data_IF_890446951661
#
_entry.id   IF_890446951661
#
_cell.length_a   1.000
_cell.length_b   1.000
_cell.length_c   1.000
_cell.angle_alpha   90.00
_cell.angle_beta   90.00
_cell.angle_gamma   90.00
#
_symmetry.space_group_name_H-M   'P 1'
#
loop_
_entity.id
_entity.type
_entity.pdbx_description
1 polymer ?
#
# COMPACT_ATOMS: atom_id res chain seq x y z
N UNK A 1 24.86 9.16 -5.02
CA UNK A 1 24.60 8.11 -4.85
C UNK A 1 23.51 7.36 -4.26
N UNK A 2 22.28 7.33 -4.20
CA UNK A 2 21.35 6.76 -2.33
C UNK A 2 21.89 4.99 -2.94
N UNK A 3 23.01 5.33 -1.78
CA UNK A 3 23.06 4.09 -0.98
C UNK A 3 22.08 3.12 -0.38
N UNK A 4 21.74 1.59 -1.40
CA UNK A 4 20.74 0.81 -0.86
C UNK A 4 21.77 -0.25 0.10
N UNK A 5 21.13 -0.41 1.35
CA UNK A 5 22.46 -1.44 2.11
C UNK A 5 21.15 -2.30 2.14
N UNK A 6 21.88 -3.59 2.95
CA UNK A 6 20.88 -4.79 2.63
C UNK A 6 21.39 -5.16 4.40
N UNK A 7 20.85 -5.34 5.53
CA UNK A 7 21.02 -6.26 6.71
C UNK A 7 19.66 -6.92 7.27
N UNK A 8 20.04 -7.45 8.25
CA UNK A 8 19.21 -8.74 9.01
C UNK A 8 17.75 -7.42 9.45
N UNK A 9 17.10 -8.46 9.27
CA UNK A 9 15.75 -7.70 9.74
C UNK A 9 15.27 -8.05 11.26
N UNK A 10 14.77 -7.04 12.13
CA UNK A 10 14.50 -7.49 13.27
C UNK A 10 12.84 -7.65 13.86
N UNK A 11 11.96 -8.32 13.05
CA UNK A 11 10.29 -8.01 12.74
C UNK A 11 10.02 -9.23 13.74
N UNK A 12 11.02 -9.90 14.14
CA UNK A 12 10.50 -10.90 14.94
C UNK A 12 9.49 -11.82 14.04
N UNK A 13 9.45 -11.81 12.95
CA UNK A 13 8.72 -12.68 11.97
C UNK A 13 9.27 -14.21 12.01
N UNK A 14 8.12 -15.09 12.10
CA UNK A 14 9.17 -16.27 12.20
C UNK A 14 9.33 -17.07 10.37
N UNK A 15 10.07 -18.09 11.01
CA UNK A 15 10.69 -18.74 9.07
C UNK A 15 9.69 -19.28 8.55
N UNK A 16 9.69 -19.02 7.24
CA UNK A 16 8.48 -19.22 6.60
C UNK A 16 7.56 -17.94 6.17
N UNK A 17 7.44 -16.38 6.59
CA UNK A 17 7.29 -15.40 6.77
C UNK A 17 8.52 -14.51 6.08
N UNK A 18 9.06 -14.92 6.04
CA UNK A 18 10.16 -13.70 5.66
C UNK A 18 11.61 -14.37 5.34
N UNK A 19 12.79 -13.82 4.45
CA UNK A 19 13.47 -14.16 4.25
C UNK A 19 14.83 -13.65 5.21
N UNK A 20 14.29 -12.94 6.30
CA UNK A 20 15.04 -12.54 7.41
C UNK A 20 15.89 -11.36 6.72
N UNK A 21 15.70 -10.83 5.91
CA UNK A 21 16.60 -9.60 5.36
C UNK A 21 15.70 -8.31 4.92
N UNK A 22 16.29 -6.98 5.39
CA UNK A 22 16.48 -5.56 5.41
C UNK A 22 16.96 -5.10 3.92
N UNK A 23 15.89 -4.26 3.13
CA UNK A 23 16.86 -3.17 2.59
C UNK A 23 16.54 -1.97 3.05
N UNK A 24 17.71 -1.38 3.08
CA UNK A 24 17.69 0.29 3.70
C UNK A 24 18.16 1.14 2.44
N UNK A 25 17.17 2.23 2.48
CA UNK A 25 17.18 3.26 1.74
C UNK A 25 18.18 4.67 2.98
N UNK A 26 19.30 4.90 2.19
CA UNK A 26 19.76 6.51 2.36
C UNK A 26 18.94 7.58 1.92
N UNK A 27 18.90 8.67 2.73
CA UNK A 27 18.59 9.80 2.72
C UNK A 27 17.19 9.98 2.32
N UNK A 28 16.30 9.02 2.91
CA UNK A 28 14.74 9.23 2.83
C UNK A 28 14.46 8.63 1.87
N UNK A 29 15.17 7.54 1.48
CA UNK A 29 14.58 7.33 0.02
C UNK A 29 13.77 5.99 0.46
N UNK A 30 12.77 5.89 -0.22
CA UNK A 30 11.53 4.66 -0.38
C UNK A 30 11.15 4.18 -1.65
N UNK A 31 10.34 2.92 -1.60
CA UNK A 31 9.70 2.10 -2.49
C UNK A 31 8.26 2.32 -2.90
N UNK A 32 7.56 2.64 -3.76
CA UNK A 32 6.21 3.07 -4.07
C UNK A 32 5.57 4.48 -3.78
N UNK A 33 4.78 3.91 -2.95
CA UNK A 33 4.16 5.80 -2.09
C UNK A 33 4.82 5.85 -0.86
N UNK A 34 4.84 6.84 -0.67
CA UNK A 34 5.51 7.92 0.82
C UNK A 34 4.57 6.93 2.33
N UNK A 35 5.59 6.19 2.99
CA UNK A 35 4.84 5.91 4.29
C UNK A 35 5.37 6.57 5.01
N UNK A 36 6.49 7.30 5.10
CA UNK A 36 7.86 7.29 6.17
C UNK A 36 8.76 6.50 6.98
N UNK A 37 8.97 5.47 5.79
CA UNK A 37 9.67 4.05 5.71
C UNK A 37 10.85 4.34 4.70
N UNK A 38 12.27 3.87 5.25
CA UNK A 38 13.50 4.12 4.36
C UNK A 38 13.48 2.15 4.59
N UNK A 39 13.09 1.66 5.72
CA UNK A 39 13.52 0.48 5.51
C UNK A 39 12.26 -0.76 5.29
N UNK A 40 12.74 -1.38 5.05
CA UNK A 40 11.74 -2.95 4.01
C UNK A 40 12.08 -4.03 4.17
N UNK A 41 11.23 -4.62 5.07
CA UNK A 41 12.09 -6.38 4.84
C UNK A 41 11.31 -7.25 3.94
N UNK A 42 12.34 -7.95 3.70
CA UNK A 42 11.92 -8.82 2.07
C UNK A 42 11.18 -10.12 2.82
N UNK A 43 10.07 -10.02 2.51
CA UNK A 43 9.48 -11.40 2.95
C UNK A 43 9.56 -12.76 2.06
N UNK A 44 9.47 -12.36 0.18
CA UNK A 44 9.85 -12.93 -0.28
C UNK A 44 10.19 -12.83 -1.55
N UNK A 45 11.40 -13.48 -2.33
CA UNK A 45 11.73 -12.95 -3.46
C UNK A 45 11.99 -14.14 -4.83
N UNK A 46 11.54 -13.56 -5.87
CA UNK A 46 11.62 -14.80 -6.71
C UNK A 46 11.91 -14.15 -8.13
N UNK A 47 12.52 -14.68 -9.30
CA UNK A 47 12.30 -14.44 -10.10
C UNK A 47 11.70 -13.05 -10.92
N UNK A 48 10.17 -13.29 -10.82
CA UNK A 48 9.50 -12.26 -11.43
C UNK A 48 8.74 -11.18 -10.56
N UNK A 49 8.82 -11.81 -9.16
CA UNK A 49 8.06 -10.59 -7.95
C UNK A 49 8.97 -10.74 -6.69
N UNK A 50 8.84 -9.99 -5.99
CA UNK A 50 9.51 -9.07 -4.71
C UNK A 50 8.31 -8.74 -4.11
N UNK A 51 8.10 -9.21 -2.54
CA UNK A 51 7.21 -9.35 -1.77
C UNK A 51 7.95 -8.37 -0.25
N UNK A 52 7.27 -7.40 -0.20
CA UNK A 52 8.63 -6.45 1.00
C UNK A 52 7.17 -5.88 1.92
N UNK A 53 7.31 -5.83 3.65
CA UNK A 53 6.89 -5.21 4.11
C UNK A 53 7.41 -4.02 4.77
N UNK A 54 6.70 -3.07 5.11
CA UNK A 54 7.52 -1.94 6.09
C UNK A 54 6.08 -1.40 7.10
N UNK A 55 7.30 -0.75 7.70
CA UNK A 55 6.42 -0.21 9.30
C UNK A 55 6.21 1.21 8.79
N UNK A 56 4.85 1.83 9.11
CA UNK A 56 4.45 3.12 8.83
C UNK A 56 5.55 4.02 9.66
N UNK A 57 5.75 5.23 9.07
CA UNK A 57 6.72 6.04 9.97
C UNK A 57 6.45 6.42 11.09
N UNK A 58 4.90 6.83 11.48
CA UNK A 58 4.88 7.72 12.50
C UNK A 58 3.61 6.83 13.02
N UNK A 59 3.59 5.32 12.80
CA UNK A 59 2.51 4.60 13.98
C UNK A 59 3.32 3.11 13.68
N UNK A 60 3.83 2.87 14.79
CA UNK A 60 4.87 1.68 14.36
C UNK A 60 3.78 0.00 15.20
N UNK A 61 2.44 0.46 15.00
CA UNK A 61 1.24 -0.55 14.66
C UNK A 61 1.33 -1.10 13.65
N UNK A 62 1.16 0.13 12.47
CA UNK A 62 0.82 -0.19 11.43
C UNK A 62 1.86 -0.45 10.24
N UNK A 63 1.72 -1.79 9.45
CA UNK A 63 2.49 -2.14 8.40
C UNK A 63 1.96 -2.33 7.02
N UNK A 64 2.70 -2.14 6.30
CA UNK A 64 2.39 -1.91 4.60
C UNK A 64 2.95 -3.12 4.21
N UNK A 65 2.20 -3.83 2.79
CA UNK A 65 2.44 -5.16 2.48
C UNK A 65 2.73 -4.38 1.24
N UNK A 66 3.45 -4.46 -0.05
CA UNK A 66 3.90 -4.54 -1.37
C UNK A 66 4.62 -5.73 -2.03
N UNK A 67 3.76 -5.73 -2.95
CA UNK A 67 4.10 -7.14 -4.00
C UNK A 67 4.23 -5.88 -5.47
N UNK A 68 5.93 -6.05 -5.92
CA UNK A 68 6.85 -6.04 -7.17
C UNK A 68 6.20 -6.89 -7.61
N UNK A 69 6.18 -6.65 -9.42
CA UNK A 69 6.23 -7.69 -10.12
C UNK A 69 6.51 -7.27 -11.59
N UNK A 70 7.19 -8.12 -12.48
CA UNK A 70 7.84 -7.52 -13.66
C UNK A 70 6.57 -8.14 -14.90
N UNK A 71 5.83 -8.94 -14.37
CA UNK A 71 4.49 -9.13 -15.49
C UNK A 71 3.38 -8.09 -15.21
N UNK A 72 3.07 -7.50 -16.48
CA UNK A 72 2.41 -7.15 -16.71
C UNK A 72 1.01 -8.15 -16.63
N UNK A 73 -0.08 -8.51 -15.41
CA UNK A 73 -1.19 -8.90 -15.54
C UNK A 73 -1.54 -9.12 -16.76
N UNK A 74 -1.44 -10.27 -17.26
CA UNK A 74 -2.49 -10.62 -18.84
C UNK A 74 -3.50 -11.32 -18.61
N UNK A 75 -4.86 -11.17 -18.70
CA UNK A 75 -6.31 -11.56 -18.34
C UNK A 75 -6.18 -12.87 -18.09
N UNK A 76 -5.78 -13.53 -17.23
CA UNK A 76 -5.89 -14.85 -16.23
C UNK A 76 -6.83 -14.55 -14.97
N UNK A 77 -7.57 -15.54 -15.33
CA UNK A 77 -8.19 -15.65 -13.91
C UNK A 77 -7.57 -15.33 -12.90
N UNK A 78 -7.84 -14.54 -11.64
CA UNK A 78 -7.05 -14.00 -10.91
C UNK A 78 -6.84 -15.12 -10.03
N UNK A 79 -5.41 -15.26 -9.62
CA UNK A 79 -5.20 -16.45 -8.92
C UNK A 79 -5.98 -16.28 -7.35
N UNK A 80 -6.66 -17.19 -6.45
CA UNK A 80 -7.08 -17.04 -5.64
C UNK A 80 -6.29 -16.45 -4.21
N UNK A 81 -6.81 -14.75 -3.69
CA UNK A 81 -6.06 -14.68 -2.99
C UNK A 81 -5.41 -15.23 -2.16
N UNK A 82 -4.14 -15.57 -1.72
CA UNK A 82 -3.58 -16.06 -0.41
C UNK A 82 -3.53 -15.10 0.62
N UNK A 83 -3.95 -15.25 1.19
CA UNK A 83 -3.62 -14.92 2.79
C UNK A 83 -3.13 -15.70 3.88
N UNK A 84 -2.11 -15.42 5.13
CA UNK A 84 -2.33 -16.03 6.09
C UNK A 84 -3.37 -15.67 7.18
N UNK A 85 -4.37 -14.69 6.76
CA UNK A 85 -5.59 -13.69 7.32
C UNK A 85 -6.71 -14.97 7.34
N UNK A 86 -7.44 -15.66 7.80
CA UNK A 86 -8.61 -16.50 7.99
C UNK A 86 -9.94 -15.98 8.47
N UNK A 87 -10.09 -14.59 8.39
CA UNK A 87 -10.92 -14.27 9.18
C UNK A 87 -11.13 -12.41 8.73
N UNK A 88 -12.17 -12.44 7.75
CA UNK A 88 -12.60 -11.41 7.22
C UNK A 88 -13.49 -10.34 8.48
N UNK A 89 -12.14 -9.20 8.78
CA UNK A 89 -12.67 -8.09 10.13
C UNK A 89 -13.58 -7.19 9.44
N UNK A 90 -13.33 -7.09 8.37
CA UNK A 90 -13.47 -5.52 7.95
C UNK A 90 -13.66 -5.40 5.95
N UNK A 91 -15.00 -5.31 5.56
CA UNK A 91 -15.48 -5.75 4.19
C UNK A 91 -16.50 -3.73 4.06
N UNK A 92 -16.31 -3.62 2.48
CA UNK A 92 -17.13 -2.41 1.89
C UNK A 92 -17.66 -2.81 0.52
N UNK A 93 -18.42 -3.60 0.42
CA UNK A 93 -19.64 -3.86 -0.78
C UNK A 93 -20.10 -3.01 -1.56
N UNK A 94 -19.96 -1.67 -0.96
CA UNK A 94 -20.41 -0.53 -1.58
C UNK A 94 -22.35 -0.98 -2.66
N UNK A 95 -22.91 -1.51 -1.62
CA UNK A 95 -24.11 -1.70 -2.02
C UNK A 95 -25.90 -0.34 -1.26
N UNK A 96 -24.60 0.66 -0.80
CA UNK A 96 -25.23 1.77 -0.87
C UNK A 96 -24.31 3.21 -0.77
N UNK A 97 -25.08 4.40 -0.95
CA UNK A 97 -24.08 5.60 -0.68
C UNK A 97 -23.53 5.65 0.85
N UNK A 98 -21.99 5.84 0.08
CA UNK A 98 -21.09 6.11 1.08
C UNK A 98 -21.19 6.34 2.65
N UNK A 99 -21.28 5.45 3.48
CA UNK A 99 -21.58 6.35 5.35
C UNK A 99 -20.65 7.20 5.46
N UNK A 100 -20.63 8.50 5.74
CA UNK A 100 -19.43 9.36 6.22
C UNK A 100 -19.27 9.18 7.52
N UNK A 101 -19.76 8.18 8.39
CA UNK A 101 -19.10 7.61 9.49
C UNK A 101 -17.89 6.97 9.44
N UNK A 102 -17.67 6.54 8.03
CA UNK A 102 -16.80 5.55 8.05
C UNK A 102 -15.60 6.00 6.89
N UNK A 103 -16.25 7.07 6.08
CA UNK A 103 -15.59 7.80 4.77
C UNK A 103 -15.53 8.90 5.58
N UNK A 104 -14.40 9.56 4.75
CA UNK A 104 -14.17 11.46 4.69
C UNK A 104 -13.79 11.57 3.12
N UNK A 105 -14.41 12.46 2.97
CA UNK A 105 -14.20 13.44 1.89
C UNK A 105 -13.14 14.72 1.97
N UNK A 106 -11.66 14.82 1.72
CA UNK A 106 -11.11 15.69 1.55
C UNK A 106 -11.68 16.64 0.50
N UNK A 107 -11.39 18.49 0.73
CA UNK A 107 -11.82 19.12 -0.27
C UNK A 107 -10.84 20.17 -0.55
N UNK A 108 -10.90 20.46 -1.46
CA UNK A 108 -9.50 21.42 -2.14
C UNK A 108 -8.50 20.46 -3.19
N UNK A 109 -7.51 21.38 -3.38
CA UNK A 109 -5.62 20.84 -3.53
C UNK A 109 -4.42 20.77 -2.55
N UNK A 110 -5.38 21.01 -1.32
CA UNK A 110 -3.97 21.20 0.11
C UNK A 110 -2.92 21.93 -0.02
N UNK A 111 -1.67 21.88 0.64
CA UNK A 111 -1.26 22.93 0.80
C UNK A 111 0.22 21.98 -0.44
N UNK A 112 0.42 22.69 -1.59
CA UNK A 112 1.39 22.42 -2.76
C UNK A 112 1.23 21.28 -3.04
N UNK A 113 -0.23 21.52 -3.74
CA UNK A 113 -0.93 19.55 -4.27
C UNK A 113 -0.80 19.05 -3.58
N UNK A 114 -1.50 18.85 -2.53
CA UNK A 114 -1.10 17.73 -1.35
C UNK A 114 0.42 17.29 -1.12
N UNK A 115 1.61 18.00 -1.20
CA UNK A 115 2.97 17.90 -1.25
C UNK A 115 3.28 17.48 -2.46
N UNK A 116 2.92 17.00 -3.56
CA UNK A 116 3.33 16.36 -4.41
C UNK A 116 2.91 17.41 -5.84
N UNK A 117 2.52 18.55 -5.88
CA UNK A 117 2.19 19.49 -7.02
C UNK A 117 1.09 18.74 -7.82
N UNK A 118 -0.05 17.95 -7.46
CA UNK A 118 -1.01 17.88 -8.14
C UNK A 118 -2.08 18.97 -8.08
N UNK A 119 -2.46 18.89 -9.18
CA UNK A 119 -3.55 19.70 -10.00
C UNK A 119 -4.81 19.65 -9.79
N UNK A 120 -5.28 18.64 -9.40
CA UNK A 120 -6.74 18.41 -9.07
C UNK A 120 -6.96 18.70 -7.55
N UNK A 121 -8.20 19.41 -8.00
CA UNK A 121 -9.34 19.77 -6.76
C UNK A 121 -9.93 18.78 -6.30
N UNK A 122 -9.68 18.09 -5.06
CA UNK A 122 -10.99 16.95 -4.65
C UNK A 122 -11.91 17.43 -4.17
N UNK A 123 -13.24 17.01 -4.54
CA UNK A 123 -15.02 17.21 -4.09
C UNK A 123 -15.70 16.07 -3.78
N UNK A 124 -16.33 16.51 -2.82
CA UNK A 124 -17.60 15.35 -2.73
C UNK A 124 -18.45 14.86 -4.08
N UNK A 125 -18.29 15.81 -4.94
CA UNK A 125 -19.34 15.15 -6.37
C UNK A 125 -18.10 14.23 -7.27
N UNK A 126 -16.73 14.55 -7.18
CA UNK A 126 -15.98 13.20 -7.78
C UNK A 126 -16.51 11.96 -7.15
N UNK A 127 -17.58 11.41 -6.17
CA UNK A 127 -17.35 10.24 -5.75
C UNK A 127 -18.83 9.85 -5.61
N UNK A 128 -19.39 8.33 -6.02
CA UNK A 128 -20.81 8.18 -6.07
C UNK A 128 -20.48 6.27 -5.85
N UNK A 129 -21.44 5.78 -5.61
CA UNK A 129 -21.64 4.49 -5.61
C UNK A 129 -22.71 3.78 -6.82
N UNK A 130 -22.34 3.31 -7.86
CA UNK A 130 -23.04 2.77 -9.14
C UNK A 130 -22.48 1.37 -8.95
N UNK A 131 -23.99 0.99 -9.65
CA UNK A 131 -23.85 -0.68 -9.27
C UNK A 131 -22.68 -1.25 -8.96
N UNK A 132 -22.86 -1.50 -7.47
CA UNK A 132 -22.41 -1.78 -7.02
C UNK A 132 -20.68 -1.69 -6.13
N UNK A 133 -20.80 -0.45 -7.04
CA UNK A 133 -18.68 -0.08 -7.19
C UNK A 133 -19.13 1.30 -6.82
N UNK A 134 -17.63 1.84 -5.61
CA UNK A 134 -17.34 3.17 -5.69
C UNK A 134 -16.78 3.24 -6.98
N UNK A 135 -17.21 4.45 -7.41
CA UNK A 135 -16.89 5.35 -8.68
C UNK A 135 -16.12 6.46 -8.22
N UNK A 136 -14.87 6.76 -8.56
CA UNK A 136 -14.11 8.22 -8.37
C UNK A 136 -14.04 8.80 -9.84
N UNK A 137 -14.61 9.71 -10.15
CA UNK A 137 -14.27 10.78 -11.36
C UNK A 137 -13.50 11.67 -11.30
N UNK A 138 -12.28 11.92 -12.11
CA UNK A 138 -11.42 13.18 -11.79
C UNK A 138 -11.62 13.94 -12.59
#
# INVERSE_FOLDING_TARGET
TVNVSLSPSTSGLTGGQTTGTAINFAEGGFMSYYIGASTYEILSIDENSMHVRAIMGNDPALAWYLKFTTSQEEEEEPAPFETEYDELVWDQEFEAPLDTNLWNFETGNGENGWGNQEKQYYTTENAEVVDGNLVITA
#
